data_IF_930930864864
#
_entry.id   IF_930930864864
#
_cell.length_a   1.000
_cell.length_b   1.000
_cell.length_c   1.000
_cell.angle_alpha   90.00
_cell.angle_beta   90.00
_cell.angle_gamma   90.00
#
_symmetry.space_group_name_H-M   'P 1'
#
loop_
_entity.id
_entity.type
_entity.pdbx_description
1 polymer ?
#
# COMPACT_ATOMS: atom_id res chain seq x y z
N UNK A 1 13.37 5.36 3.02
CA UNK A 1 12.20 4.95 3.97
C UNK A 1 11.41 6.13 3.93
N UNK A 2 10.05 6.11 4.48
CA UNK A 2 9.26 7.18 4.86
C UNK A 2 9.77 8.41 5.21
N UNK A 3 10.59 8.46 6.55
CA UNK A 3 10.85 9.32 7.19
C UNK A 3 12.03 10.25 6.06
N UNK A 4 12.87 9.82 5.47
CA UNK A 4 13.86 10.15 4.15
C UNK A 4 13.04 10.93 3.24
N UNK A 5 12.22 10.25 2.79
CA UNK A 5 11.23 10.85 1.84
C UNK A 5 10.78 11.99 1.97
N UNK A 6 10.29 12.22 3.43
CA UNK A 6 9.22 13.49 3.92
C UNK A 6 10.34 14.42 4.61
N UNK A 7 11.48 13.75 4.05
CA UNK A 7 12.43 15.22 4.92
C UNK A 7 12.43 14.96 6.74
N UNK A 8 12.05 13.99 7.21
CA UNK A 8 11.51 14.01 8.50
C UNK A 8 12.81 13.12 9.66
N UNK A 9 13.03 13.35 10.81
CA UNK A 9 13.71 12.62 11.77
C UNK A 9 12.90 11.76 12.24
N UNK A 10 13.16 10.08 12.91
CA UNK A 10 11.89 9.69 13.48
C UNK A 10 13.18 9.52 14.95
N UNK A 11 12.78 10.17 15.96
CA UNK A 11 12.88 10.51 16.95
C UNK A 11 12.25 9.41 18.07
N UNK A 12 12.50 8.11 18.18
CA UNK A 12 11.39 6.99 19.56
C UNK A 12 12.17 7.17 20.60
N UNK A 13 11.03 7.38 21.73
CA UNK A 13 10.93 7.56 22.71
C UNK A 13 11.68 6.44 23.95
N UNK A 14 12.81 6.66 24.63
CA UNK A 14 12.70 6.06 25.31
C UNK A 14 12.48 4.86 26.00
N UNK A 15 13.33 3.75 26.31
CA UNK A 15 12.76 2.22 26.42
C UNK A 15 12.35 2.13 27.96
N UNK A 16 11.62 1.77 28.37
CA UNK A 16 10.82 1.99 29.46
C UNK A 16 10.43 2.96 30.46
N UNK A 17 10.34 4.57 29.04
CA UNK A 17 10.10 5.16 29.88
C UNK A 17 8.75 5.94 29.09
N UNK A 18 7.37 5.23 29.90
CA UNK A 18 5.65 5.84 29.39
C UNK A 18 5.97 7.19 29.22
N UNK A 19 6.13 8.27 30.04
CA UNK A 19 6.19 9.69 30.25
C UNK A 19 6.67 10.52 29.11
N UNK A 20 7.23 9.84 27.96
CA UNK A 20 8.10 10.70 27.53
C UNK A 20 6.69 10.22 25.87
N UNK A 21 6.14 9.66 26.19
CA UNK A 21 4.51 9.21 25.03
C UNK A 21 3.61 10.09 26.09
N UNK A 22 3.19 10.67 26.89
CA UNK A 22 2.32 11.75 27.68
C UNK A 22 1.50 12.22 26.51
N UNK A 23 2.43 13.03 25.68
CA UNK A 23 1.24 13.94 24.85
C UNK A 23 0.77 13.42 23.91
N UNK A 24 1.45 12.36 23.52
CA UNK A 24 0.78 11.51 22.45
C UNK A 24 -0.29 10.84 22.74
N UNK A 25 -0.51 9.56 24.44
CA UNK A 25 -1.24 9.28 24.95
C UNK A 25 -2.86 10.17 25.15
N UNK A 26 -2.64 11.42 26.06
CA UNK A 26 -3.69 12.52 25.77
C UNK A 26 -4.13 12.98 24.70
N UNK A 27 -3.37 12.73 23.33
CA UNK A 27 -3.94 13.21 22.46
C UNK A 27 -4.93 12.03 21.58
N UNK A 28 -4.27 10.62 21.99
CA UNK A 28 -5.34 9.92 21.41
C UNK A 28 -6.37 9.88 22.23
N UNK A 29 -6.14 9.99 23.86
CA UNK A 29 -7.82 9.75 24.79
C UNK A 29 -7.90 11.26 24.47
N UNK A 30 -7.95 12.08 23.84
CA UNK A 30 -9.26 13.35 23.89
C UNK A 30 -9.09 13.19 22.04
N UNK A 31 -9.08 12.81 21.23
CA UNK A 31 -9.36 11.89 19.98
C UNK A 31 -10.57 10.86 20.03
N UNK A 32 -10.18 9.90 21.39
CA UNK A 32 -11.45 9.12 21.16
C UNK A 32 -13.01 9.80 21.71
N UNK A 33 -12.10 10.74 22.90
CA UNK A 33 -13.75 11.78 23.44
C UNK A 33 -14.38 12.62 22.61
N UNK A 34 -13.48 13.18 21.57
CA UNK A 34 -13.78 14.03 20.63
C UNK A 34 -14.12 14.02 19.28
N UNK A 35 -13.39 12.59 18.81
CA UNK A 35 -14.27 12.72 17.65
C UNK A 35 -14.69 11.22 17.38
N UNK A 36 -14.40 10.13 18.12
CA UNK A 36 -15.19 8.99 18.16
C UNK A 36 -16.13 8.63 18.88
N UNK A 37 -16.13 8.63 20.00
CA UNK A 37 -17.31 8.86 20.96
C UNK A 37 -18.83 9.39 20.80
N UNK A 38 -18.44 11.00 19.63
CA UNK A 38 -20.14 11.11 19.34
C UNK A 38 -20.51 10.85 18.06
N UNK A 39 -19.50 9.34 17.48
CA UNK A 39 -19.80 8.98 16.35
C UNK A 39 -20.54 7.31 16.34
N UNK A 40 -19.94 6.86 17.89
CA UNK A 40 -20.32 5.63 18.30
C UNK A 40 -21.76 4.72 18.07
N UNK A 41 -22.85 5.61 18.05
CA UNK A 41 -24.44 5.37 18.03
C UNK A 41 -24.85 5.79 16.46
N UNK A 42 -24.06 5.75 15.24
CA UNK A 42 -24.36 6.52 14.39
C UNK A 42 -24.12 5.25 13.49
N UNK A 43 -24.54 5.06 12.23
CA UNK A 43 -24.60 3.85 11.18
C UNK A 43 -24.48 3.99 10.16
N UNK A 44 -22.65 3.81 9.57
CA UNK A 44 -22.23 3.87 8.43
C UNK A 44 -22.60 3.30 7.59
N UNK A 45 -22.12 3.23 6.44
CA UNK A 45 -23.12 2.11 4.93
C UNK A 45 -21.75 2.50 4.33
N UNK A 46 -21.01 3.12 4.22
CA UNK A 46 -19.66 3.24 3.31
C UNK A 46 -18.68 3.79 4.31
N UNK A 47 -16.74 3.59 4.04
CA UNK A 47 -15.89 3.88 4.74
C UNK A 47 -15.91 5.31 4.73
N UNK A 48 -16.00 5.69 3.34
CA UNK A 48 -16.06 7.48 2.88
C UNK A 48 -16.83 7.90 3.52
N UNK A 49 -18.43 7.84 3.89
CA UNK A 49 -19.20 8.27 4.78
C UNK A 49 -18.81 8.48 6.46
N UNK A 50 -17.88 7.04 6.61
CA UNK A 50 -17.11 7.78 8.19
C UNK A 50 -16.03 8.49 8.25
N UNK A 51 -15.41 8.47 7.40
CA UNK A 51 -14.43 9.41 6.92
C UNK A 51 -14.75 10.97 7.05
N UNK A 52 -15.97 11.16 6.21
CA UNK A 52 -16.26 12.54 6.05
C UNK A 52 -16.75 13.15 7.44
N UNK A 53 -17.38 11.75 8.15
CA UNK A 53 -17.79 12.45 9.44
C UNK A 53 -17.05 12.45 10.69
N UNK A 54 -15.92 11.67 10.39
CA UNK A 54 -14.69 12.27 11.32
C UNK A 54 -13.86 13.48 10.56
N UNK A 55 -13.85 13.81 9.39
CA UNK A 55 -13.54 15.02 8.90
C UNK A 55 -13.96 16.06 10.00
N UNK A 56 -15.09 15.97 9.66
CA UNK A 56 -16.04 17.05 10.06
C UNK A 56 -16.08 17.23 11.53
N UNK A 57 -15.82 16.48 12.53
CA UNK A 57 -15.20 16.43 13.96
C UNK A 57 -13.64 16.71 14.16
N UNK A 58 -12.87 16.30 13.25
CA UNK A 58 -12.02 16.62 13.49
C UNK A 58 -11.53 18.28 13.07
N UNK A 59 -12.51 18.79 12.57
CA UNK A 59 -12.28 20.43 11.87
C UNK A 59 -12.89 21.69 12.66
N UNK A 60 -14.17 20.88 13.39
CA UNK A 60 -14.65 20.78 14.81
C UNK A 60 -13.75 21.26 15.67
N UNK A 61 -13.19 20.24 16.20
CA UNK A 61 -12.27 20.04 17.36
C UNK A 61 -11.37 21.00 16.99
N UNK A 62 -10.05 21.00 15.55
CA UNK A 62 -9.16 21.51 15.55
C UNK A 62 -9.08 23.00 15.55
N UNK A 63 -10.41 23.62 15.15
CA UNK A 63 -10.97 25.33 15.07
C UNK A 63 -11.62 25.58 16.45
N UNK A 64 -11.81 25.11 17.79
CA UNK A 64 -12.37 24.97 18.94
C UNK A 64 -10.85 25.85 19.48
N UNK A 65 -10.73 27.11 20.25
CA UNK A 65 -9.97 27.61 21.47
C UNK A 65 -9.42 26.49 22.15
N UNK A 66 -8.28 26.53 22.08
CA UNK A 66 -7.13 26.14 23.35
C UNK A 66 -7.75 26.35 24.54
N UNK A 67 -8.14 25.89 26.03
CA UNK A 67 -8.24 25.58 26.92
C UNK A 67 -7.08 26.98 27.41
N UNK A 68 -7.60 28.02 28.42
CA UNK A 68 -6.20 29.14 28.54
C UNK A 68 -5.57 29.57 27.52
N UNK A 69 -5.94 29.72 26.35
CA UNK A 69 -5.62 30.43 25.33
C UNK A 69 -6.21 31.08 24.24
N UNK A 70 -5.91 32.43 23.96
CA UNK A 70 -6.84 33.06 22.98
C UNK A 70 -6.64 32.83 21.58
N UNK A 71 -6.52 31.78 21.62
CA UNK A 71 -6.10 30.87 19.87
C UNK A 71 -6.65 29.63 19.86
N UNK A 72 -6.92 28.61 18.93
CA UNK A 72 -7.15 27.39 18.27
C UNK A 72 -5.85 26.60 17.99
N UNK A 73 -6.10 25.64 17.41
CA UNK A 73 -4.92 24.78 16.78
C UNK A 73 -4.53 25.43 15.47
N UNK A 74 -6.04 25.28 14.79
CA UNK A 74 -5.98 25.91 13.44
C UNK A 74 -4.72 26.81 13.05
N UNK A 75 -5.35 28.27 14.09
CA UNK A 75 -4.44 29.39 14.24
C UNK A 75 -3.15 29.18 14.52
N UNK A 76 -3.07 28.75 15.49
CA UNK A 76 -1.40 28.61 15.93
C UNK A 76 -0.93 27.58 14.49
N UNK A 77 -1.14 26.46 14.43
CA UNK A 77 -0.67 25.78 13.35
C UNK A 77 -0.30 27.01 11.81
N UNK A 78 -1.07 27.48 11.44
CA UNK A 78 -1.21 28.71 10.23
C UNK A 78 0.14 29.53 10.64
N UNK A 79 -0.25 30.26 11.85
CA UNK A 79 0.99 31.24 12.35
C UNK A 79 2.24 31.27 12.46
N UNK A 80 2.60 29.74 13.41
CA UNK A 80 4.25 29.78 13.44
C UNK A 80 4.69 28.62 13.17
N UNK A 81 3.84 27.12 12.77
CA UNK A 81 3.97 25.99 12.56
C UNK A 81 4.31 26.26 10.88
N UNK A 82 3.22 26.41 10.38
CA UNK A 82 2.86 26.15 8.50
C UNK A 82 4.24 27.04 7.60
N UNK A 83 4.52 28.47 8.21
CA UNK A 83 5.90 29.03 7.53
C UNK A 83 7.25 28.30 7.75
N UNK A 84 7.53 26.82 8.70
CA UNK A 84 8.86 26.39 8.86
C UNK A 84 8.37 25.25 8.15
N UNK A 85 7.29 24.80 8.00
CA UNK A 85 7.45 24.00 7.23
C UNK A 85 8.00 23.79 5.78
N UNK A 86 8.59 22.58 5.36
CA UNK A 86 9.01 22.07 3.88
C UNK A 86 8.26 22.00 2.22
N UNK A 87 7.86 22.35 1.76
CA UNK A 87 7.14 21.42 0.60
C UNK A 87 7.10 20.50 0.70
N UNK A 88 5.72 19.44 0.36
CA UNK A 88 5.93 18.14 0.49
C UNK A 88 6.83 17.72 -0.99
N UNK A 89 6.90 16.54 -0.92
CA UNK A 89 7.44 16.48 -2.16
C UNK A 89 6.09 16.41 -3.08
N UNK A 90 6.46 15.93 -4.61
CA UNK A 90 5.36 15.92 -5.26
C UNK A 90 4.76 15.00 -5.57
N UNK A 91 5.09 13.51 -5.31
CA UNK A 91 5.12 11.86 -5.03
C UNK A 91 4.64 11.70 -3.43
N UNK A 92 3.31 10.87 -3.38
CA UNK A 92 3.10 10.62 -2.28
C UNK A 92 4.27 9.28 -1.87
N UNK A 93 4.78 8.95 -0.56
CA UNK A 93 5.47 7.91 -0.20
C UNK A 93 4.54 6.60 -0.42
N UNK A 94 5.14 5.79 -1.23
CA UNK A 94 4.53 4.19 -1.74
C UNK A 94 5.70 3.27 -0.78
N UNK A 95 4.58 3.01 0.02
CA UNK A 95 5.43 1.68 0.75
C UNK A 95 5.52 0.47 0.04
N UNK A 96 6.48 0.38 -0.54
CA UNK A 96 7.20 -0.75 -0.99
C UNK A 96 7.53 -2.08 0.34
N UNK A 97 7.02 -3.40 -0.13
CA UNK A 97 7.66 -4.43 0.71
C UNK A 97 8.34 -5.55 -0.18
N UNK A 98 9.03 -6.33 0.48
CA UNK A 98 9.93 -6.84 -0.48
C UNK A 98 9.68 -8.52 0.28
N UNK A 99 9.79 -9.62 -0.93
CA UNK A 99 9.60 -10.53 -0.46
C UNK A 99 10.86 -11.66 -1.51
N UNK A 100 11.51 -12.72 -0.90
CA UNK A 100 12.66 -13.51 -1.56
C UNK A 100 11.58 -14.45 -1.98
N UNK A 101 10.98 -15.40 -3.27
CA UNK A 101 10.70 -16.02 -3.55
C UNK A 101 10.81 -17.07 -4.60
N UNK A 102 10.43 -18.40 -4.82
CA UNK A 102 11.40 -19.26 -5.86
C UNK A 102 10.01 -19.50 -6.76
N UNK A 103 10.73 -19.31 -8.03
CA UNK A 103 9.46 -19.81 -8.72
C UNK A 103 9.12 -20.88 -8.88
N UNK A 104 8.04 -21.43 -9.07
CA UNK A 104 7.45 -22.56 -9.19
C UNK A 104 7.59 -23.19 -10.47
N UNK A 105 7.35 -24.72 -10.58
CA UNK A 105 7.40 -24.97 -12.16
C UNK A 105 6.61 -24.68 -13.35
N UNK A 106 5.64 -24.27 -12.58
CA UNK A 106 4.13 -23.57 -13.54
C UNK A 106 4.87 -22.02 -13.72
N UNK A 107 6.08 -21.58 -13.60
CA UNK A 107 6.60 -20.26 -14.23
C UNK A 107 5.94 -19.60 -13.39
N UNK A 108 5.77 -19.51 -11.77
CA UNK A 108 4.58 -18.00 -11.48
C UNK A 108 5.60 -17.98 -10.04
N UNK A 109 5.88 -16.80 -8.92
CA UNK A 109 5.43 -16.40 -7.99
C UNK A 109 4.33 -16.37 -7.23
N UNK A 110 3.73 -16.90 -6.17
CA UNK A 110 2.71 -16.68 -5.36
C UNK A 110 3.00 -15.58 -3.91
N UNK A 111 2.26 -14.61 -4.48
CA UNK A 111 2.73 -13.63 -2.91
C UNK A 111 1.34 -12.74 -2.57
N UNK A 112 1.63 -12.86 -1.06
CA UNK A 112 0.58 -12.06 -0.59
C UNK A 112 -0.47 -13.19 0.17
N UNK A 113 -1.03 -13.15 0.88
CA UNK A 113 -2.10 -13.74 2.15
C UNK A 113 -3.13 -13.94 1.07
N UNK A 114 -3.01 -13.15 -0.03
CA UNK A 114 -4.21 -13.73 -1.10
C UNK A 114 -3.63 -14.92 -1.75
N UNK A 115 -2.79 -15.29 -1.79
CA UNK A 115 -1.98 -16.41 -2.52
C UNK A 115 -2.20 -16.22 -3.99
N UNK A 116 -1.81 -14.72 -4.49
CA UNK A 116 -2.08 -14.33 -6.11
C UNK A 116 -0.77 -14.77 -6.94
N UNK A 117 -1.21 -15.56 -8.24
CA UNK A 117 -0.05 -15.95 -8.96
C UNK A 117 0.28 -14.96 -9.73
N UNK A 118 1.77 -14.44 -10.17
CA UNK A 118 2.46 -14.01 -10.85
C UNK A 118 3.34 -14.32 -11.88
N UNK A 119 2.95 -14.53 -13.59
CA UNK A 119 4.10 -15.06 -13.59
C UNK A 119 5.42 -14.48 -14.04
N UNK A 120 6.87 -15.64 -14.24
CA UNK A 120 7.39 -14.82 -14.33
C UNK A 120 8.87 -15.69 -15.40
N UNK A 121 9.69 -14.86 -16.28
CA UNK A 121 10.01 -16.20 -17.36
C UNK A 121 10.50 -17.78 -16.89
N UNK A 122 10.03 -18.28 -17.80
CA UNK A 122 10.11 -19.63 -17.94
C UNK A 122 11.71 -20.49 -17.41
N UNK A 123 12.56 -19.37 -17.82
CA UNK A 123 13.72 -19.55 -17.62
C UNK A 123 14.73 -19.51 -16.27
N UNK A 124 13.91 -18.89 -15.62
CA UNK A 124 14.27 -18.38 -13.94
C UNK A 124 13.25 -19.77 -13.04
N UNK A 125 12.47 -20.69 -14.05
CA UNK A 125 11.97 -22.06 -12.72
C UNK A 125 13.17 -22.67 -12.11
N UNK A 126 12.87 -22.31 -10.61
CA UNK A 126 13.42 -23.08 -9.63
C UNK A 126 14.30 -22.28 -8.84
N UNK A 127 14.49 -20.99 -9.54
CA UNK A 127 15.61 -20.01 -9.34
C UNK A 127 14.89 -18.88 -8.01
N UNK A 128 15.58 -18.33 -7.10
CA UNK A 128 14.97 -17.32 -6.15
C UNK A 128 14.72 -15.87 -6.94
N UNK A 129 13.70 -15.47 -6.68
CA UNK A 129 13.77 -13.89 -7.41
C UNK A 129 13.15 -12.98 -6.13
N UNK A 130 13.93 -11.68 -5.68
CA UNK A 130 13.27 -10.78 -4.99
C UNK A 130 12.22 -10.21 -5.83
N UNK A 131 11.30 -9.81 -4.94
CA UNK A 131 9.38 -9.11 -5.37
C UNK A 131 9.66 -8.16 -4.77
N UNK A 132 9.70 -7.18 -5.47
CA UNK A 132 8.88 -5.63 -4.36
C UNK A 132 8.04 -5.25 -5.12
N UNK A 133 6.96 -5.32 -4.06
CA UNK A 133 5.26 -4.59 -4.14
C UNK A 133 4.79 -3.27 -3.55
N UNK A 134 4.17 -2.66 -4.49
CA UNK A 134 3.36 -2.07 -3.32
C UNK A 134 1.56 -2.44 -3.85
N UNK A 135 0.80 -1.07 -3.26
CA UNK A 135 -0.64 -1.21 -3.24
C UNK A 135 -0.82 -1.57 -5.10
N UNK A 136 -0.13 -1.36 -5.76
CA UNK A 136 -0.51 -1.29 -7.30
C UNK A 136 -0.03 -1.92 -8.36
N UNK A 137 1.54 -2.44 -7.98
CA UNK A 137 1.98 -3.12 -8.97
C UNK A 137 3.45 -3.86 -7.75
N UNK A 138 3.52 -5.08 -8.61
CA UNK A 138 4.45 -6.06 -8.27
C UNK A 138 5.51 -5.87 -9.43
N UNK A 139 7.04 -6.07 -8.53
CA UNK A 139 8.24 -5.59 -9.71
C UNK A 139 8.79 -7.56 -9.06
N UNK A 140 9.19 -7.98 -10.32
CA UNK A 140 10.34 -9.06 -9.91
C UNK A 140 11.52 -8.71 -10.33
N UNK A 141 12.59 -9.16 -9.24
CA UNK A 141 13.78 -8.75 -10.08
C UNK A 141 14.66 -10.41 -9.86
N UNK A 142 15.80 -10.12 -10.64
CA UNK A 142 16.72 -11.28 -10.33
C UNK A 142 18.27 -10.88 -10.71
N UNK A 143 18.76 -11.65 -10.08
CA UNK A 143 20.15 -10.45 -9.83
C UNK A 143 20.60 -9.05 -10.10
N UNK A 144 19.51 -8.39 -9.46
CA UNK A 144 19.35 -6.92 -9.77
C UNK A 144 18.77 -6.27 -10.59
N UNK A 145 18.07 -7.31 -11.61
CA UNK A 145 17.52 -6.96 -12.74
C UNK A 145 15.78 -7.37 -13.01
N UNK A 146 15.03 -6.02 -12.97
CA UNK A 146 13.99 -5.77 -13.19
C UNK A 146 13.38 -7.26 -14.12
N UNK A 147 12.88 -8.26 -14.07
CA UNK A 147 12.65 -8.96 -14.93
C UNK A 147 11.19 -9.40 -15.55
N UNK A 148 10.55 -8.94 -14.52
CA UNK A 148 8.97 -8.67 -14.87
C UNK A 148 8.36 -7.84 -14.13
N UNK A 149 6.50 -6.94 -14.31
CA UNK A 149 6.31 -6.38 -13.80
C UNK A 149 4.89 -6.58 -14.21
N UNK A 150 4.01 -6.11 -12.99
CA UNK A 150 2.87 -6.57 -13.24
C UNK A 150 1.87 -5.97 -12.31
N UNK A 151 0.67 -5.61 -12.66
CA UNK A 151 -0.77 -4.45 -11.66
C UNK A 151 -0.77 -5.68 -10.89
N UNK A 152 -0.79 -4.91 -9.58
CA UNK A 152 -1.34 -5.57 -8.27
C UNK A 152 -2.97 -6.16 -8.35
N UNK A 153 -2.78 -7.42 -7.97
CA UNK A 153 -4.34 -8.20 -7.96
C UNK A 153 -4.69 -8.54 -6.33
N UNK A 154 -5.17 -8.38 -5.63
CA UNK A 154 -5.82 -8.79 -4.60
C UNK A 154 -7.33 -9.99 -4.28
N UNK A 155 -6.48 -10.59 -5.91
CA UNK A 155 -7.99 -11.87 -6.05
C UNK A 155 -7.24 -13.30 -5.69
N UNK A 156 -7.82 -13.61 -4.50
CA UNK A 156 -7.43 -14.76 -3.92
C UNK A 156 -7.47 -15.98 -4.92
N UNK A 157 -6.24 -16.88 -5.12
CA UNK A 157 -6.28 -17.37 -5.73
C UNK A 157 -5.76 -17.43 -7.18
N UNK A 158 -6.04 -16.04 -7.66
CA UNK A 158 -6.01 -15.74 -8.80
C UNK A 158 -4.36 -15.64 -9.40
N UNK A 159 -4.72 -15.76 -11.05
CA UNK A 159 -3.47 -15.54 -12.12
C UNK A 159 -2.99 -14.05 -12.67
N UNK A 160 -2.07 -13.56 -12.66
CA UNK A 160 -1.65 -12.06 -13.55
C UNK A 160 -0.26 -13.19 -14.68
N UNK A 161 -0.82 -13.09 -15.23
CA UNK A 161 0.46 -13.28 -16.51
C UNK A 161 0.53 -12.75 -17.55
N UNK A 162 2.00 -13.03 -18.46
CA UNK A 162 2.27 -12.62 -19.67
C UNK A 162 2.53 -13.38 -20.45
N UNK A 163 2.08 -13.75 -21.94
CA UNK A 163 2.78 -15.00 -22.59
C UNK A 163 3.95 -14.87 -22.35
N UNK A 164 4.99 -14.25 -23.01
CA UNK A 164 5.81 -14.46 -23.06
C UNK A 164 6.80 -15.11 -22.27
N UNK A 165 6.03 -14.95 -20.68
CA UNK A 165 7.08 -15.78 -19.72
C UNK A 165 6.71 -17.06 -19.59
N UNK A 166 5.59 -18.28 -20.20
CA UNK A 166 5.28 -19.29 -20.05
C UNK A 166 6.68 -19.69 -21.37
N UNK A 167 6.33 -20.99 -20.98
CA UNK A 167 7.28 -22.26 -21.92
C UNK A 167 6.62 -21.91 -23.38
N UNK A 168 7.67 -22.25 -24.58
CA UNK A 168 6.70 -22.30 -25.79
C UNK A 168 6.28 -23.07 -26.31
N UNK A 169 6.01 -24.60 -25.38
CA UNK A 169 5.01 -25.16 -25.83
C UNK A 169 3.80 -24.69 -25.48
N UNK A 170 3.79 -24.11 -23.86
CA UNK A 170 2.56 -23.78 -23.30
C UNK A 170 1.96 -22.71 -24.24
N UNK A 171 2.93 -21.66 -25.03
CA UNK A 171 2.40 -20.57 -25.35
C UNK A 171 1.43 -21.17 -26.95
N UNK A 172 1.97 -22.06 -27.48
CA UNK A 172 1.57 -22.32 -28.32
C UNK A 172 0.31 -22.83 -28.07
N UNK A 173 -0.47 -23.19 -27.22
CA UNK A 173 -1.69 -24.01 -26.50
C UNK A 173 -2.35 -22.57 -26.77
N UNK A 174 -1.75 -21.56 -25.94
CA UNK A 174 -2.85 -20.37 -26.08
C UNK A 174 -3.04 -19.68 -27.62
N UNK A 175 -2.12 -20.37 -29.06
CA UNK A 175 -2.30 -19.80 -30.36
C UNK A 175 -3.82 -20.84 -30.82
N UNK A 176 -3.95 -22.06 -30.16
CA UNK A 176 -4.89 -22.69 -31.05
C UNK A 176 -6.40 -22.17 -30.90
N UNK A 177 -6.92 -21.26 -31.18
CA UNK A 177 -8.34 -21.30 -31.81
C UNK A 177 -9.14 -22.09 -32.41
N UNK A 178 -10.42 -22.26 -32.34
CA UNK A 178 -11.74 -23.04 -32.83
C UNK A 178 -11.09 -23.46 -34.67
N UNK A 179 -10.90 -22.12 -34.96
CA UNK A 179 -10.65 -21.93 -36.14
C UNK A 179 -9.03 -22.73 -36.69
N UNK A 180 -8.27 -22.52 -35.91
CA UNK A 180 -6.69 -23.18 -36.00
C UNK A 180 -7.26 -24.89 -35.88
N UNK A 181 -7.99 -25.20 -35.00
CA UNK A 181 -8.04 -27.15 -35.35
C UNK A 181 -9.05 -27.45 -36.84
N UNK A 182 -9.75 -26.47 -37.49
CA UNK A 182 -10.62 -26.47 -38.73
C UNK A 182 -9.70 -26.50 -39.19
N UNK A 183 -8.66 -25.67 -39.42
CA UNK A 183 -7.89 -25.28 -40.66
C UNK A 183 -7.09 -26.44 -40.58
N UNK A 184 -6.49 -26.99 -39.50
CA UNK A 184 -6.06 -28.56 -39.30
C UNK A 184 -6.26 -29.58 -39.67
N UNK A 185 -7.63 -29.70 -39.63
CA UNK A 185 -8.69 -31.12 -39.91
C UNK A 185 -8.91 -30.65 -41.32
N UNK A 186 -9.25 -29.91 -42.10
CA UNK A 186 -9.20 -29.73 -43.71
C UNK A 186 -7.88 -30.06 -44.44
N UNK A 187 -7.03 -30.42 -43.88
CA UNK A 187 -5.60 -30.54 -44.66
C UNK A 187 -5.30 -32.36 -44.56
#
# INVERSE_FOLDING_TARGET
>A
DLATHYGCCAQPARVRRPKDKALVEDAVHKSYKRIYAPLRNRLFHSLQELNTAVGELLEKYNSRRMQGCDYSRVERFLAVEKPELLPLPGERYQMKRHALLTVAPNCFVQLGRERHHYSVPSRLIGNKVEVIFTDTQVRIYHDGNCIATHMRSFKHGGYTWVKEHLPSQTQAYYGYSPQYFIDKGSK
#
